data_IF_451135979766
#
_entry.id   IF_451135979766
#
_cell.length_a   1.000
_cell.length_b   1.000
_cell.length_c   1.000
_cell.angle_alpha   90.00
_cell.angle_beta   90.00
_cell.angle_gamma   90.00
#
_symmetry.space_group_name_H-M   'P 1'
#
loop_
_entity.id
_entity.type
_entity.pdbx_description
1 polymer ?
#
# COMPACT_ATOMS: atom_id res chain seq x y z
N UNK A 1 22.15 4.55 -6.31
CA UNK A 1 20.29 4.81 -6.56
C UNK A 1 19.74 3.90 -6.60
N UNK A 2 19.88 2.59 -6.70
CA UNK A 2 18.67 1.33 -6.44
C UNK A 2 18.30 1.17 -5.29
N UNK A 3 20.52 1.20 -3.84
CA UNK A 3 19.86 0.54 -2.53
C UNK A 3 18.52 1.65 -2.00
N UNK A 4 18.76 2.91 -1.92
CA UNK A 4 17.45 4.28 -1.55
C UNK A 4 16.05 3.20 -1.74
N UNK A 5 15.69 3.42 -3.14
CA UNK A 5 14.16 2.98 -3.93
C UNK A 5 13.85 1.34 -2.76
N UNK A 6 14.85 0.82 -2.64
CA UNK A 6 14.64 -0.84 -2.38
C UNK A 6 14.24 -0.57 -0.68
N UNK A 7 15.14 0.09 -0.02
CA UNK A 7 14.69 0.82 1.39
C UNK A 7 13.29 1.28 1.76
N UNK A 8 13.43 2.37 0.94
CA UNK A 8 12.11 3.35 0.88
C UNK A 8 10.50 1.63 0.39
N UNK A 9 10.97 1.44 -0.54
CA UNK A 9 9.66 0.25 -0.67
C UNK A 9 9.68 -0.62 0.90
N UNK A 10 10.98 -1.15 1.37
CA UNK A 10 10.57 -1.74 2.38
C UNK A 10 10.23 -1.49 3.61
N UNK A 11 10.57 -0.34 3.67
CA UNK A 11 10.24 0.26 4.89
C UNK A 11 8.17 0.81 5.08
N UNK A 12 7.96 1.66 3.71
CA UNK A 12 6.38 1.76 3.05
C UNK A 12 5.96 0.01 3.21
N UNK A 13 6.32 -0.87 2.80
CA UNK A 13 6.18 -2.24 2.95
C UNK A 13 5.69 -2.99 4.45
N UNK A 14 6.61 -2.63 5.27
CA UNK A 14 6.87 -2.96 6.58
C UNK A 14 5.96 -2.26 8.01
N UNK A 15 5.60 -1.19 7.17
CA UNK A 15 4.98 0.16 8.20
C UNK A 15 3.57 -0.32 7.93
N UNK A 16 3.34 -0.41 6.33
CA UNK A 16 1.74 -0.88 5.95
C UNK A 16 0.81 -2.23 6.62
N UNK A 17 2.49 -3.23 6.73
CA UNK A 17 2.05 -3.93 7.17
C UNK A 17 1.35 -4.39 9.12
N UNK A 18 2.41 -3.79 9.55
CA UNK A 18 2.58 -3.00 11.03
C UNK A 18 1.37 -2.76 10.98
N UNK A 19 0.55 -1.80 10.23
CA UNK A 19 -0.26 -0.30 10.48
C UNK A 19 -1.89 -1.65 10.39
N UNK A 20 -1.85 -2.72 9.81
CA UNK A 20 -2.72 -3.95 9.29
C UNK A 20 -2.80 -4.63 10.45
N UNK A 21 -2.05 -5.33 10.59
CA UNK A 21 -1.76 -6.45 11.64
C UNK A 21 -2.50 -6.27 13.12
N UNK A 22 -1.97 -4.70 13.38
CA UNK A 22 -2.05 -3.85 14.68
C UNK A 22 -3.53 -3.09 14.37
N UNK A 23 -4.32 -3.45 13.64
CA UNK A 23 -5.60 -2.18 13.36
C UNK A 23 -5.26 -1.02 14.00
N UNK A 24 -4.46 -0.39 13.55
CA UNK A 24 -3.97 1.25 13.40
C UNK A 24 -4.41 1.90 12.69
N UNK A 25 -5.18 1.19 11.61
CA UNK A 25 -5.47 2.05 10.19
C UNK A 25 -6.15 3.42 10.72
N UNK A 26 -6.04 4.87 10.70
CA UNK A 26 -6.65 5.84 10.95
C UNK A 26 -6.89 6.06 12.17
N UNK A 27 -5.74 5.69 12.70
CA UNK A 27 -5.91 5.89 14.46
C UNK A 27 -4.71 6.85 14.95
N UNK A 28 -4.84 7.69 15.61
CA UNK A 28 -3.95 8.97 15.74
C UNK A 28 -2.64 8.53 16.23
N UNK A 29 -2.32 7.57 17.45
CA UNK A 29 -1.23 6.70 18.04
C UNK A 29 -0.08 6.01 17.16
N UNK A 30 -1.03 5.55 15.58
CA UNK A 30 -0.53 4.33 14.94
C UNK A 30 1.07 4.51 14.71
N UNK A 31 1.57 5.37 14.90
CA UNK A 31 3.32 5.70 14.60
C UNK A 31 4.04 4.72 15.65
N UNK A 32 3.21 5.64 17.02
CA UNK A 32 4.19 4.97 17.91
C UNK A 32 4.08 3.74 18.32
N UNK A 33 2.68 3.29 18.06
CA UNK A 33 2.62 1.54 18.90
C UNK A 33 3.03 0.86 17.24
N UNK A 34 3.28 0.89 16.16
CA UNK A 34 4.25 0.22 14.80
C UNK A 34 5.71 0.43 15.33
N UNK A 35 6.12 1.87 15.73
CA UNK A 35 7.79 1.69 16.22
C UNK A 35 7.80 0.73 16.86
N UNK A 36 6.74 0.99 18.22
CA UNK A 36 7.24 0.07 19.05
C UNK A 36 7.15 -1.88 19.07
N UNK A 37 6.18 -2.03 17.86
CA UNK A 37 5.87 -3.10 17.45
C UNK A 37 7.22 -3.97 16.59
N UNK A 38 7.34 -3.10 15.61
CA UNK A 38 8.68 -3.33 14.93
C UNK A 38 10.32 -3.32 15.72
N UNK A 39 10.31 -2.56 16.83
CA UNK A 39 11.34 -2.48 17.76
C UNK A 39 11.20 -3.39 18.72
N UNK A 40 9.85 -4.55 18.86
CA UNK A 40 10.39 -5.91 19.64
C UNK A 40 10.75 -7.25 18.80
N UNK A 41 10.95 -7.04 17.34
CA UNK A 41 11.72 -7.96 16.74
C UNK A 41 13.24 -7.48 16.28
N UNK A 42 14.28 -8.46 16.70
CA UNK A 42 15.49 -8.21 16.19
C UNK A 42 15.98 -7.73 14.79
N UNK A 43 14.88 -8.73 13.58
CA UNK A 43 15.09 -8.57 12.65
C UNK A 43 14.38 -7.50 11.64
N UNK A 44 13.77 -6.53 12.25
CA UNK A 44 13.54 -5.30 11.86
C UNK A 44 14.03 -4.06 12.44
N UNK A 45 15.53 -4.62 13.20
CA UNK A 45 16.28 -3.58 13.75
C UNK A 45 16.70 -2.17 12.77
N UNK A 46 17.39 -2.61 11.31
CA UNK A 46 17.62 -1.67 10.25
C UNK A 46 16.71 -1.27 9.68
N UNK A 47 15.55 -1.62 9.49
CA UNK A 47 14.15 -0.71 9.43
C UNK A 47 14.00 0.36 10.32
N UNK A 48 13.63 -0.18 11.31
CA UNK A 48 13.52 1.06 12.95
C UNK A 48 14.77 1.61 12.69
N UNK A 49 15.77 1.64 12.25
CA UNK A 49 16.98 2.76 12.50
C UNK A 49 16.99 3.06 11.45
N UNK A 50 16.60 2.97 9.93
CA UNK A 50 16.38 3.88 8.73
C UNK A 50 14.87 4.65 8.87
N UNK A 51 14.21 4.05 9.49
CA UNK A 51 13.03 5.10 9.70
C UNK A 51 13.07 6.24 10.84
N UNK A 52 14.16 5.53 12.47
CA UNK A 52 14.55 7.06 12.80
C UNK A 52 15.08 7.90 12.51
N UNK A 53 16.14 7.55 11.60
CA UNK A 53 17.16 8.51 10.76
C UNK A 53 16.24 9.59 10.18
N UNK A 54 15.03 8.99 9.69
CA UNK A 54 14.62 10.23 9.14
C UNK A 54 13.80 11.39 9.80
N UNK A 55 14.29 12.56 9.83
CA UNK A 55 12.97 13.88 9.79
C UNK A 55 11.77 13.66 10.03
N UNK A 56 11.06 14.37 11.25
CA UNK A 56 9.58 14.05 11.42
C UNK A 56 8.62 14.17 10.29
N UNK A 57 9.37 15.00 9.26
CA UNK A 57 7.71 15.30 8.41
C UNK A 57 7.92 13.93 7.30
N UNK A 58 9.29 13.51 7.03
CA UNK A 58 9.64 12.34 6.45
C UNK A 58 8.49 11.07 6.82
N UNK A 59 9.27 11.24 8.40
CA UNK A 59 8.16 9.96 9.12
C UNK A 59 6.55 10.33 8.46
N UNK A 60 6.25 11.17 9.01
CA UNK A 60 4.65 11.55 8.89
C UNK A 60 4.71 11.42 7.10
N UNK A 61 5.00 11.65 6.05
CA UNK A 61 5.44 11.30 5.07
C UNK A 61 5.20 9.23 4.59
N UNK A 62 6.13 8.87 5.28
CA UNK A 62 6.24 7.41 5.39
C UNK A 62 4.95 6.74 5.81
N UNK A 63 4.20 7.05 6.74
CA UNK A 63 2.98 6.32 7.39
C UNK A 63 1.89 6.77 6.56
N UNK A 64 1.66 8.16 6.09
CA UNK A 64 0.60 8.32 5.52
C UNK A 64 1.13 7.78 3.56
N UNK A 65 2.05 7.16 3.14
CA UNK A 65 2.02 7.04 2.06
C UNK A 65 1.60 4.83 2.69
N UNK A 66 2.13 4.90 3.46
CA UNK A 66 2.10 3.20 4.14
C UNK A 66 0.19 2.70 4.18
N UNK A 67 0.17 3.73 4.68
CA UNK A 67 -1.74 3.93 4.94
C UNK A 67 -2.37 4.05 3.56
N UNK A 68 -1.71 4.31 2.29
CA UNK A 68 -2.84 4.79 1.01
C UNK A 68 -2.30 3.49 0.36
N UNK A 69 -0.61 3.02 0.91
CA UNK A 69 -0.58 1.67 -0.29
C UNK A 69 -1.79 0.83 0.74
N UNK A 70 -2.26 0.36 1.75
CA UNK A 70 -3.42 -0.60 2.28
C UNK A 70 -4.21 -0.40 1.63
N UNK A 71 -4.62 0.92 1.08
CA UNK A 71 -6.15 1.40 0.46
C UNK A 71 -6.00 0.79 -0.76
N UNK A 72 -5.15 0.95 -1.89
CA UNK A 72 -4.39 0.57 -3.24
C UNK A 72 -4.26 -1.48 -3.11
N UNK A 73 -3.77 -1.76 -2.18
CA UNK A 73 -3.66 -3.23 -1.64
C UNK A 73 -5.98 -3.63 -1.64
N UNK A 74 -6.15 -3.02 -0.80
CA UNK A 74 -7.72 -3.46 -1.08
C UNK A 74 -8.35 -3.21 -2.35
N UNK A 75 -7.91 -2.31 -2.52
CA UNK A 75 -8.17 -1.81 -4.43
C UNK A 75 -7.83 -3.02 -5.08
N UNK A 76 -6.50 -2.64 -5.02
CA UNK A 76 -6.57 -4.55 -5.98
C UNK A 76 -7.05 -5.77 -5.38
N UNK A 77 -7.39 -5.97 -4.41
CA UNK A 77 -8.31 -6.85 -3.89
C UNK A 77 -9.79 -7.13 -4.42
N UNK A 78 -10.19 -5.83 -4.66
CA UNK A 78 -11.80 -5.42 -5.10
C UNK A 78 -11.61 -5.87 -6.71
N UNK A 79 -10.53 -5.23 -7.45
CA UNK A 79 -10.83 -5.11 -9.13
C UNK A 79 -10.12 -7.06 -9.10
N UNK A 80 -9.71 -7.66 -8.26
CA UNK A 80 -9.43 -9.00 -8.60
C UNK A 80 -10.78 -9.99 -8.34
N UNK A 81 -11.30 -9.55 -7.35
CA UNK A 81 -12.48 -10.08 -7.17
C UNK A 81 -14.20 -10.25 -7.74
N UNK A 82 -13.87 -8.65 -8.50
CA UNK A 82 -14.82 -8.18 -9.28
C UNK A 82 -14.45 -9.20 -11.08
N UNK A 83 -13.11 -8.92 -11.23
CA UNK A 83 -12.35 -10.08 -12.71
C UNK A 83 -12.97 -11.16 -12.60
N UNK A 84 -12.90 -11.73 -10.65
CA UNK A 84 -13.35 -13.29 -10.85
C UNK A 84 -14.74 -13.68 -10.72
N UNK A 85 -15.79 -12.77 -10.51
CA UNK A 85 -16.99 -12.53 -10.61
C UNK A 85 -17.52 -12.54 -12.10
N UNK A 86 -16.56 -11.37 -13.02
CA UNK A 86 -17.29 -11.52 -14.64
C UNK A 86 -16.76 -12.91 -15.36
N UNK A 87 -15.70 -13.77 -14.71
CA UNK A 87 -15.02 -14.67 -15.71
C UNK A 87 -16.32 -16.11 -15.29
N UNK A 88 -16.81 -16.27 -14.30
CA UNK A 88 -17.61 -17.30 -14.07
C UNK A 88 -18.81 -17.03 -14.30
N UNK A 89 -19.53 -15.87 -14.96
CA UNK A 89 -20.09 -15.23 -15.50
C UNK A 89 -20.14 -15.56 -17.31
N UNK A 90 -18.69 -15.92 -18.23
CA UNK A 90 -18.27 -15.80 -18.92
C UNK A 90 -18.76 -14.77 -20.03
N UNK A 91 -18.66 -14.04 -19.45
CA UNK A 91 -19.43 -12.38 -20.38
C UNK A 91 -17.53 -11.16 -20.55
N UNK A 92 -16.83 -11.80 -21.54
CA UNK A 92 -16.28 -10.83 -21.90
C UNK A 92 -16.63 -9.57 -22.53
N UNK A 93 -16.60 -8.25 -20.98
CA UNK A 93 -17.40 -6.96 -21.46
C UNK A 93 -16.28 -5.94 -21.69
N UNK A 94 -16.54 -4.48 -22.29
CA UNK A 94 -15.61 -4.04 -22.07
C UNK A 94 -15.12 -3.33 -20.59
N UNK A 95 -16.20 -3.51 -19.52
CA UNK A 95 -16.10 -3.99 -18.33
C UNK A 95 -14.80 -4.49 -17.72
N UNK A 96 -14.73 -5.63 -18.12
CA UNK A 96 -13.65 -6.72 -18.04
C UNK A 96 -12.12 -5.85 -18.11
N UNK A 97 -11.43 -5.52 -19.85
CA UNK A 97 -10.12 -4.54 -19.46
C UNK A 97 -10.58 -3.77 -18.86
N UNK A 98 -11.66 -2.86 -18.55
CA UNK A 98 -11.36 -1.62 -17.85
C UNK A 98 -11.00 -2.16 -16.20
N UNK A 99 -11.54 -3.24 -15.86
CA UNK A 99 -10.68 -3.19 -14.63
C UNK A 99 -9.56 -3.94 -14.49
N UNK A 100 -9.07 -4.89 -15.49
CA UNK A 100 -7.96 -5.75 -15.63
C UNK A 100 -6.52 -4.30 -15.82
N UNK A 101 -7.47 -3.16 -16.84
CA UNK A 101 -5.98 -2.23 -16.34
C UNK A 101 -5.64 -1.18 -15.29
N UNK A 102 -7.14 -1.36 -14.49
CA UNK A 102 -6.83 -0.51 -13.38
C UNK A 102 -6.07 -1.65 -12.12
N UNK A 103 -6.33 -2.89 -12.39
CA UNK A 103 -5.97 -3.75 -11.36
C UNK A 103 -3.99 -3.82 -11.54
N UNK A 104 -3.92 -3.91 -13.36
CA UNK A 104 -2.28 -3.83 -13.42
C UNK A 104 -2.01 -2.30 -13.32
N UNK A 105 -2.19 -1.51 -13.15
CA UNK A 105 -1.97 -0.05 -12.82
C UNK A 105 -2.07 -0.16 -11.09
N UNK A 106 -2.66 -0.60 -10.39
CA UNK A 106 -2.15 -1.10 -8.86
C UNK A 106 -1.33 -1.37 -8.29
N UNK A 107 -1.24 -2.69 -9.61
CA UNK A 107 0.17 -3.53 -9.32
C UNK A 107 1.36 -3.43 -9.33
N UNK A 108 1.64 -2.55 -10.72
CA UNK A 108 2.52 -1.80 -11.34
C UNK A 108 2.73 -0.77 -9.92
N UNK A 109 2.57 -0.21 -9.28
CA UNK A 109 2.37 1.28 -8.59
C UNK A 109 3.20 0.56 -6.95
N UNK A 110 2.34 -0.75 -6.37
CA UNK A 110 2.29 -1.53 -5.68
C UNK A 110 4.19 -2.09 -5.55
N UNK A 111 4.34 -2.33 -6.67
CA UNK A 111 5.91 -2.90 -7.10
C UNK A 111 6.81 -2.46 -5.94
N UNK A 112 6.42 -1.07 -6.07
CA UNK A 112 8.16 -0.34 -5.34
C UNK A 112 6.93 0.76 -4.28
N UNK A 113 7.79 1.30 -3.70
CA UNK A 113 7.77 3.06 -2.64
C UNK A 113 6.75 3.56 -3.98
N UNK A 114 6.05 4.42 -3.84
CA UNK A 114 5.34 5.53 -4.06
C UNK A 114 4.63 7.05 -3.36
N UNK A 115 4.09 7.59 -4.20
CA UNK A 115 3.54 8.86 -2.93
C UNK A 115 2.00 8.68 -2.57
N UNK A 116 1.27 8.57 -1.42
CA UNK A 116 -0.02 9.30 -1.33
C UNK A 116 -0.88 9.64 -2.60
N UNK A 117 -0.42 10.54 -3.16
CA UNK A 117 -1.41 10.92 -4.73
C UNK A 117 -1.22 10.14 -5.13
N UNK A 118 -0.18 9.14 -5.67
CA UNK A 118 0.00 8.15 -6.92
C UNK A 118 -0.63 7.06 -5.77
N UNK A 119 -0.85 7.04 -4.87
CA UNK A 119 -1.94 6.05 -4.79
C UNK A 119 -3.44 6.23 -4.49
N UNK A 120 -3.76 7.42 -4.52
CA UNK A 120 -5.07 8.15 -4.20
C UNK A 120 -5.30 7.72 -5.83
N UNK A 121 -4.97 7.94 -6.45
CA UNK A 121 -5.05 8.20 -8.16
C UNK A 121 -5.32 7.11 -8.74
N UNK A 122 -4.26 6.28 -8.35
CA UNK A 122 -4.85 4.57 -8.70
C UNK A 122 -5.86 3.97 -8.13
N UNK A 123 -6.16 3.92 -6.90
CA UNK A 123 -7.39 3.96 -6.19
C UNK A 123 -9.11 4.57 -6.72
N UNK A 124 -8.88 5.73 -7.16
CA UNK A 124 -9.77 6.74 -7.53
C UNK A 124 -10.15 6.11 -9.21
N UNK A 125 -9.20 5.83 -9.28
CA UNK A 125 -8.89 4.73 -11.24
C UNK A 125 -10.03 3.78 -11.05
N UNK A 126 -9.31 2.93 -9.70
CA UNK A 126 -10.07 1.55 -9.73
C UNK A 126 -11.19 1.45 -9.04
N UNK A 127 -12.14 2.25 -8.31
CA UNK A 127 -13.47 2.62 -7.67
C UNK A 127 -13.92 3.12 -9.19
N UNK A 128 -13.78 4.05 -9.78
CA UNK A 128 -15.23 4.28 -11.04
C UNK A 128 -15.23 2.78 -12.02
N UNK A 129 -14.24 1.77 -11.80
CA UNK A 129 -14.76 0.75 -12.64
C UNK A 129 -14.74 -0.09 -11.78
N UNK A 130 -14.52 -0.73 -10.70
CA UNK A 130 -15.34 -1.94 -9.86
C UNK A 130 -16.73 -1.29 -9.31
N UNK A 131 -16.91 -0.30 -9.64
CA UNK A 131 -18.27 0.49 -8.48
C UNK A 131 -19.64 -0.07 -9.34
#
# INVERSE_FOLDING_TARGET
MESARDSETLMQSTVARALHDLQLVGKPDAEALVLRDLSASPCMEPIVANIRALPPPAVNELFAAAQARLEALASLARCDAALDALERESVATPRYAQIEEAAMRLSLLLRGASSTADYAEAVAAAQQVVG
#
